data_IF_265269365784
#
_entry.id   IF_265269365784
#
_cell.length_a   1.000
_cell.length_b   1.000
_cell.length_c   1.000
_cell.angle_alpha   90.00
_cell.angle_beta   90.00
_cell.angle_gamma   90.00
#
_symmetry.space_group_name_H-M   'P 1'
#
loop_
_entity.id
_entity.type
_entity.pdbx_description
1 polymer ?
#
# COMPACT_ATOMS: atom_id res chain seq x y z
N UNK A 1 -28.69 -7.96 7.43
CA UNK A 1 -29.05 -7.41 9.05
C UNK A 1 -29.46 -8.90 9.54
N UNK A 2 -27.73 -9.47 10.14
CA UNK A 2 -28.02 -10.71 10.57
C UNK A 2 -27.94 -10.58 12.05
N UNK A 3 -29.33 -11.37 12.56
CA UNK A 3 -30.02 -11.75 13.79
C UNK A 3 -29.20 -11.74 15.44
N UNK A 4 -27.45 -11.49 14.91
CA UNK A 4 -26.49 -11.64 15.95
C UNK A 4 -25.96 -10.87 16.67
N UNK A 5 -26.57 -8.97 15.96
CA UNK A 5 -26.17 -7.87 16.68
C UNK A 5 -27.03 -7.64 17.70
N UNK A 6 -28.02 -8.27 18.01
CA UNK A 6 -29.33 -8.21 19.30
C UNK A 6 -28.86 -8.32 20.71
N UNK A 7 -27.43 -8.84 20.75
CA UNK A 7 -27.04 -9.43 22.09
C UNK A 7 -26.26 -8.41 22.91
N UNK A 8 -25.98 -7.08 22.03
CA UNK A 8 -24.91 -6.21 22.44
C UNK A 8 -25.57 -5.51 23.52
N UNK A 9 -27.27 -5.09 23.19
CA UNK A 9 -27.96 -4.22 23.96
C UNK A 9 -27.92 -4.51 25.18
N UNK A 10 -27.23 -5.16 25.98
CA UNK A 10 -27.72 -5.40 27.44
C UNK A 10 -26.11 -4.85 28.18
N UNK A 11 -25.05 -4.67 27.52
CA UNK A 11 -23.60 -4.50 27.94
C UNK A 11 -23.14 -2.90 28.67
N UNK A 12 -23.78 -2.20 27.51
CA UNK A 12 -23.65 -0.30 27.55
C UNK A 12 -21.99 -0.28 27.08
N UNK A 13 -21.76 -0.82 26.30
CA UNK A 13 -20.22 -0.73 25.38
C UNK A 13 -21.10 -0.02 23.83
N UNK A 14 -20.51 0.49 23.38
CA UNK A 14 -20.52 1.45 22.53
C UNK A 14 -20.12 0.94 21.17
N UNK A 15 -21.01 1.63 20.49
CA UNK A 15 -20.59 1.53 18.76
C UNK A 15 -20.77 0.60 17.80
N UNK A 16 -22.45 0.69 17.63
CA UNK A 16 -22.29 -0.40 16.28
C UNK A 16 -22.06 0.48 15.16
N UNK A 17 -20.43 0.68 14.80
CA UNK A 17 -20.24 1.20 13.60
C UNK A 17 -20.42 -0.03 12.10
N UNK A 18 -21.75 0.47 11.65
CA UNK A 18 -22.03 -0.16 10.39
C UNK A 18 -21.31 0.74 8.97
N UNK A 19 -21.57 0.36 8.14
CA UNK A 19 -21.35 1.06 6.71
C UNK A 19 -22.15 0.29 5.97
N UNK A 20 -23.15 1.21 5.32
CA UNK A 20 -23.76 0.83 4.46
C UNK A 20 -24.26 1.96 3.15
N UNK A 21 -24.64 1.48 2.06
CA UNK A 21 -25.07 1.80 0.44
C UNK A 21 -25.85 2.80 0.24
N UNK A 22 -26.36 4.20 0.35
CA UNK A 22 -27.43 5.07 -0.20
C UNK A 22 -27.51 5.22 -1.70
N UNK A 23 -28.95 4.96 -1.98
CA UNK A 23 -29.11 5.88 -3.02
C UNK A 23 -29.39 6.91 -2.83
N UNK A 24 -28.67 8.24 -3.21
CA UNK A 24 -29.07 9.98 -3.27
C UNK A 24 -30.06 10.42 -4.81
N UNK A 25 -30.35 11.36 -4.08
CA UNK A 25 -31.62 11.78 -4.83
C UNK A 25 -31.61 12.04 -6.69
N UNK A 26 -30.13 12.30 -6.74
CA UNK A 26 -29.66 12.25 -8.49
C UNK A 26 -29.34 10.75 -8.63
N UNK A 27 -30.02 9.68 -7.99
CA UNK A 27 -29.42 8.24 -8.52
C UNK A 27 -27.90 7.81 -7.80
N UNK A 28 -27.29 8.59 -7.93
CA UNK A 28 -25.94 8.13 -7.42
C UNK A 28 -25.56 7.53 -6.05
N UNK A 29 -24.51 6.65 -5.83
CA UNK A 29 -24.67 5.67 -4.60
C UNK A 29 -23.86 6.25 -3.53
N UNK A 30 -24.24 6.68 -2.47
CA UNK A 30 -22.88 6.94 -1.57
C UNK A 30 -22.99 5.98 -0.38
N UNK A 31 -21.50 6.09 0.27
CA UNK A 31 -21.53 5.21 1.13
C UNK A 31 -21.45 5.80 2.30
N UNK A 32 -22.21 5.42 3.46
CA UNK A 32 -22.44 5.98 5.24
C UNK A 32 -21.54 5.11 6.01
N UNK A 33 -21.04 6.13 6.60
CA UNK A 33 -20.58 5.14 7.97
C UNK A 33 -21.11 5.44 9.09
N UNK A 34 -22.25 4.43 9.84
CA UNK A 34 -23.15 5.22 10.89
C UNK A 34 -22.20 4.92 12.46
N UNK A 35 -22.86 5.49 13.08
CA UNK A 35 -22.40 5.51 14.17
C UNK A 35 -23.76 5.81 15.26
N UNK A 36 -24.15 4.63 16.26
CA UNK A 36 -24.79 5.10 16.97
C UNK A 36 -24.37 4.58 18.53
N UNK A 37 -25.25 5.19 19.47
CA UNK A 37 -25.14 5.42 21.22
C UNK A 37 -26.47 5.57 21.32
N UNK A 38 -26.68 4.58 22.40
CA UNK A 38 -28.32 4.31 23.20
C UNK A 38 -28.08 4.81 24.23
N UNK A 39 -29.07 5.98 24.66
CA UNK A 39 -29.00 6.85 26.46
C UNK A 39 -30.25 5.96 26.72
N UNK A 40 -29.51 5.42 27.77
CA UNK A 40 -30.77 4.47 28.38
C UNK A 40 -31.83 5.08 29.28
N UNK A 41 -31.56 6.26 29.60
CA UNK A 41 -32.23 7.43 30.48
C UNK A 41 -32.72 7.76 29.77
N UNK A 42 -33.15 8.67 28.48
CA UNK A 42 -33.64 9.27 27.87
C UNK A 42 -34.64 8.04 26.61
N UNK A 43 -34.70 6.69 27.22
CA UNK A 43 -34.79 5.88 26.24
C UNK A 43 -34.56 6.24 24.41
N UNK A 44 -33.45 6.55 24.01
CA UNK A 44 -33.85 6.70 22.29
C UNK A 44 -31.86 6.46 22.21
N UNK A 45 -32.13 6.59 20.92
CA UNK A 45 -30.64 6.39 20.33
C UNK A 45 -30.07 7.24 19.15
N UNK A 46 -29.12 7.51 19.28
CA UNK A 46 -28.29 8.70 18.90
C UNK A 46 -27.72 8.27 17.73
N UNK A 47 -27.96 8.65 16.49
CA UNK A 47 -27.25 8.28 15.40
C UNK A 47 -26.79 9.42 14.81
N UNK A 48 -25.41 9.46 14.09
CA UNK A 48 -24.71 10.16 13.46
C UNK A 48 -24.44 9.16 11.39
N UNK A 49 -24.04 10.26 10.93
CA UNK A 49 -23.56 9.33 9.61
C UNK A 49 -22.59 10.09 9.22
N UNK A 50 -21.29 9.62 8.64
CA UNK A 50 -20.24 9.87 7.77
C UNK A 50 -20.24 9.37 6.44
N UNK A 51 -20.65 10.54 5.41
CA UNK A 51 -20.33 10.41 4.01
C UNK A 51 -18.77 9.52 3.76
N UNK A 52 -18.64 8.44 3.33
CA UNK A 52 -17.26 8.09 3.22
C UNK A 52 -16.68 7.93 1.61
N UNK A 53 -17.45 8.18 1.23
CA UNK A 53 -18.03 7.57 -0.34
C UNK A 53 -16.63 8.03 -1.38
N UNK A 54 -15.78 9.17 -0.81
CA UNK A 54 -14.55 9.68 -1.57
C UNK A 54 -13.53 8.91 -0.68
N UNK A 55 -13.63 8.87 0.10
CA UNK A 55 -12.61 7.78 1.08
C UNK A 55 -12.57 6.33 0.25
N UNK A 56 -13.52 5.70 0.23
CA UNK A 56 -13.76 4.44 -0.56
C UNK A 56 -12.88 4.59 -2.23
N UNK A 57 -13.72 5.58 -2.88
CA UNK A 57 -13.10 6.19 -4.09
C UNK A 57 -11.71 6.00 -4.34
N UNK A 58 -10.93 6.83 -3.82
CA UNK A 58 -9.64 6.93 -3.54
C UNK A 58 -8.86 5.74 -3.02
N UNK A 59 -9.45 4.78 -1.94
CA UNK A 59 -9.35 3.59 -1.56
C UNK A 59 -8.88 2.77 -3.11
N UNK A 60 -10.09 2.79 -3.54
CA UNK A 60 -10.23 1.81 -4.96
C UNK A 60 -9.15 2.11 -6.06
N UNK A 61 -9.23 3.53 -6.25
CA UNK A 61 -8.20 4.01 -7.13
C UNK A 61 -6.77 3.49 -7.22
N UNK A 62 -6.18 4.06 -5.57
CA UNK A 62 -5.13 3.33 -4.97
C UNK A 62 -5.08 1.54 -5.48
N UNK A 63 -5.94 1.18 -4.77
CA UNK A 63 -5.77 -0.10 -5.13
C UNK A 63 -5.18 -0.54 -6.68
N UNK A 64 -5.96 -0.29 -7.51
CA UNK A 64 -6.31 -0.26 -8.97
C UNK A 64 -4.70 0.32 -9.88
N UNK A 65 -4.16 1.21 -9.08
CA UNK A 65 -3.28 1.95 -9.32
C UNK A 65 -1.94 0.86 -8.75
N UNK A 66 -1.78 0.31 -7.80
CA UNK A 66 -0.77 -0.44 -7.09
C UNK A 66 -0.99 -2.00 -7.88
N UNK A 67 -2.28 -2.37 -8.24
CA UNK A 67 -1.99 -3.81 -9.24
C UNK A 67 -1.33 -3.10 -10.39
N UNK A 68 -2.05 -2.53 -10.98
CA UNK A 68 -1.55 -1.80 -12.36
C UNK A 68 -0.10 -1.10 -12.40
N UNK A 69 0.78 -0.97 -11.43
CA UNK A 69 1.72 -0.66 -11.45
C UNK A 69 2.25 -2.39 -11.26
N UNK A 70 2.06 -3.08 -10.37
CA UNK A 70 2.73 -4.12 -10.46
C UNK A 70 2.73 -5.39 -11.20
N UNK A 71 1.61 -5.53 -11.75
CA UNK A 71 1.48 -6.10 -13.60
C UNK A 71 2.52 -5.23 -14.34
N UNK A 72 2.55 -3.79 -14.43
CA UNK A 72 3.21 -3.80 -15.29
C UNK A 72 5.06 -3.74 -15.11
N UNK A 73 5.24 -4.10 -13.99
CA UNK A 73 6.75 -4.28 -13.23
C UNK A 73 6.99 -5.63 -13.19
N UNK A 74 6.06 -6.39 -13.22
CA UNK A 74 6.17 -7.78 -12.93
C UNK A 74 6.28 -8.24 -14.53
N UNK A 75 5.54 -7.65 -15.56
CA UNK A 75 5.78 -7.99 -16.86
C UNK A 75 6.96 -7.44 -17.46
N UNK A 76 7.77 -6.76 -17.03
CA UNK A 76 9.05 -6.49 -17.70
C UNK A 76 10.00 -7.45 -17.98
N UNK A 77 10.38 -8.04 -19.23
CA UNK A 77 11.23 -8.14 -19.64
C UNK A 77 12.56 -8.38 -19.15
N UNK A 78 12.88 -6.79 -19.02
CA UNK A 78 14.64 -6.43 -18.46
C UNK A 78 13.94 -6.59 -16.83
N UNK A 79 15.64 -6.57 -16.70
CA UNK A 79 16.01 -6.22 -15.36
C UNK A 79 16.09 -4.98 -14.68
N UNK A 80 14.95 -5.00 -14.24
CA UNK A 80 14.80 -3.23 -13.12
C UNK A 80 14.08 -3.71 -12.12
N UNK A 81 15.30 -2.53 -11.26
CA UNK A 81 15.18 -2.31 -10.65
C UNK A 81 15.09 -1.02 -9.54
N UNK A 82 14.88 -0.61 -8.58
CA UNK A 82 14.97 0.89 -7.90
C UNK A 82 15.79 0.57 -6.74
N UNK A 83 16.39 1.69 -6.54
CA UNK A 83 17.41 1.55 -5.38
C UNK A 83 17.38 2.67 -4.42
N UNK A 84 17.92 2.71 -2.80
CA UNK A 84 18.40 3.95 -2.70
C UNK A 84 19.54 3.99 -2.39
N UNK A 85 20.66 4.86 -2.84
CA UNK A 85 22.12 5.20 -2.61
C UNK A 85 22.28 5.51 -0.98
N UNK A 86 22.90 4.65 -0.61
CA UNK A 86 23.64 4.85 0.76
C UNK A 86 25.16 5.69 0.92
N UNK A 87 25.38 6.85 1.65
CA UNK A 87 25.91 7.69 1.60
C UNK A 87 26.86 7.55 3.50
N UNK A 88 28.33 7.69 2.99
CA UNK A 88 29.31 7.80 4.59
C UNK A 88 28.86 9.35 5.17
N UNK A 89 29.67 9.31 6.16
CA UNK A 89 29.09 10.66 7.01
C UNK A 89 30.40 11.92 6.49
N UNK A 90 30.77 11.62 5.43
CA UNK A 90 31.51 12.39 4.16
C UNK A 90 30.42 13.24 3.21
N UNK A 91 29.33 12.24 3.05
CA UNK A 91 28.18 12.01 2.02
C UNK A 91 28.87 11.62 0.59
N UNK A 92 29.99 10.72 0.60
CA UNK A 92 30.15 10.32 -0.22
C UNK A 92 29.85 8.84 -0.37
N UNK A 93 28.66 8.28 -1.60
CA UNK A 93 27.86 7.38 -2.10
C UNK A 93 28.79 6.44 -1.59
N UNK A 94 28.67 4.93 -1.19
CA UNK A 94 28.98 4.04 -0.86
C UNK A 94 28.32 2.83 -1.19
N UNK A 95 27.26 2.68 -1.22
CA UNK A 95 26.53 1.30 -1.56
C UNK A 95 25.48 1.43 -2.23
N UNK A 96 24.57 0.75 -2.60
CA UNK A 96 23.22 0.65 -3.13
C UNK A 96 21.97 -0.28 -2.70
N UNK A 97 21.29 0.14 -1.92
CA UNK A 97 20.46 -0.42 -1.79
C UNK A 97 18.70 -1.05 -2.05
N UNK A 98 18.65 -2.07 -3.04
CA UNK A 98 17.46 -2.10 -3.40
C UNK A 98 16.43 -2.55 -2.72
N UNK A 99 15.27 -1.88 -3.07
CA UNK A 99 14.69 -1.22 -2.44
C UNK A 99 12.88 -2.22 -3.20
N UNK A 100 13.06 -2.62 -4.55
CA UNK A 100 12.21 -3.29 -5.20
C UNK A 100 13.30 -3.94 -6.37
N UNK A 101 12.90 -5.11 -6.87
CA UNK A 101 13.40 -5.41 -7.68
C UNK A 101 12.58 -6.84 -8.76
N UNK A 102 12.17 -6.66 -10.20
CA UNK A 102 11.62 -7.31 -10.97
C UNK A 102 11.84 -8.53 -11.27
N UNK A 103 10.73 -9.38 -11.41
CA UNK A 103 11.27 -10.93 -11.37
C UNK A 103 12.46 -11.07 -12.30
N UNK A 104 12.51 -10.33 -13.52
CA UNK A 104 13.34 -10.29 -14.80
C UNK A 104 14.54 -10.25 -13.91
N UNK A 105 14.95 -9.29 -13.34
CA UNK A 105 16.14 -8.66 -12.50
C UNK A 105 16.75 -9.92 -11.70
N UNK A 106 15.91 -10.38 -11.06
CA UNK A 106 16.17 -11.81 -9.91
C UNK A 106 16.12 -12.99 -10.55
N UNK A 107 15.65 -12.95 -11.50
CA UNK A 107 16.20 -14.14 -12.87
C UNK A 107 17.34 -14.32 -13.19
N UNK A 108 17.93 -13.05 -14.66
CA UNK A 108 18.86 -12.21 -14.55
C UNK A 108 20.47 -12.38 -14.05
N UNK A 109 20.05 -11.60 -12.66
CA UNK A 109 21.10 -11.74 -11.42
C UNK A 109 21.56 -13.05 -11.09
N UNK A 110 20.44 -13.73 -11.21
CA UNK A 110 20.36 -15.17 -10.17
C UNK A 110 20.40 -14.74 -8.55
N UNK A 111 18.97 -13.64 -8.50
CA UNK A 111 19.19 -13.22 -7.13
C UNK A 111 17.95 -13.92 -6.38
N UNK A 112 17.61 -14.53 -5.52
CA UNK A 112 16.38 -14.39 -4.75
C UNK A 112 15.85 -13.59 -3.69
N UNK A 113 14.96 -12.97 -3.21
CA UNK A 113 14.46 -12.06 -2.44
C UNK A 113 15.87 -10.43 -2.50
N UNK A 114 15.75 -10.27 -3.35
CA UNK A 114 17.09 -8.90 -3.15
C UNK A 114 16.60 -7.36 -2.53
N UNK A 115 15.72 -7.47 -2.13
CA UNK A 115 14.82 -6.23 -1.56
C UNK A 115 15.18 -6.46 0.09
N UNK A 116 15.48 -5.01 -0.02
CA UNK A 116 16.17 -4.56 1.31
C UNK A 116 17.76 -4.72 1.79
N UNK A 117 18.20 -5.45 0.58
CA UNK A 117 19.81 -6.06 0.72
C UNK A 117 20.80 -4.79 -0.12
N UNK A 118 21.48 -4.66 -0.07
CA UNK A 118 22.34 -4.12 -0.21
C UNK A 118 23.46 -4.79 -1.64
N UNK A 119 23.89 -3.82 -2.52
CA UNK A 119 24.69 -4.34 -3.83
C UNK A 119 26.25 -5.30 -3.09
N UNK A 120 26.60 -4.85 -1.91
CA UNK A 120 27.79 -5.61 -1.44
C UNK A 120 27.48 -6.86 -1.19
N UNK A 121 25.95 -7.06 -0.04
CA UNK A 121 25.76 -7.61 0.28
C UNK A 121 25.18 -9.33 -0.12
N UNK A 122 24.96 -8.74 -1.47
CA UNK A 122 24.41 -9.24 -2.67
C UNK A 122 26.09 -9.95 -3.64
N UNK A 123 26.81 -9.25 -3.41
CA UNK A 123 28.05 -9.33 -3.92
C UNK A 123 27.74 -8.84 -5.70
N UNK A 124 26.98 -8.15 -5.92
CA UNK A 124 26.78 -7.75 -7.39
C UNK A 124 27.53 -6.40 -7.45
N UNK A 125 28.88 -7.28 -8.30
CA UNK A 125 30.18 -6.35 -8.61
C UNK A 125 29.88 -4.71 -8.60
N UNK A 126 29.80 -3.82 -7.66
CA UNK A 126 29.87 -2.62 -7.86
C UNK A 126 31.66 -2.05 -8.53
N UNK A 127 31.11 -2.24 -9.50
CA UNK A 127 33.12 -1.87 -10.05
C UNK A 127 33.02 -0.54 -9.44
N UNK A 128 34.15 0.13 -9.68
CA UNK A 128 34.22 1.61 -8.66
C UNK A 128 34.08 2.65 -8.87
N UNK A 129 32.28 3.15 -8.48
CA UNK A 129 32.20 4.55 -8.91
C UNK A 129 33.95 5.52 -9.19
N UNK A 130 33.81 5.22 -10.27
CA UNK A 130 35.20 6.94 -10.33
C UNK A 130 34.88 6.60 -12.11
N UNK A 131 34.29 6.76 -13.03
CA UNK A 131 33.62 7.23 -13.84
C UNK A 131 32.70 7.23 -14.03
N UNK A 132 32.08 9.00 -13.87
CA UNK A 132 30.29 9.55 -14.41
C UNK A 132 30.00 8.88 -15.96
N UNK A 133 30.46 7.92 -16.41
CA UNK A 133 30.18 7.76 -18.00
C UNK A 133 29.44 5.95 -17.99
N UNK A 134 29.26 5.31 -17.13
CA UNK A 134 29.15 4.19 -17.22
C UNK A 134 27.91 3.15 -16.59
N UNK A 135 27.40 4.00 -15.65
CA UNK A 135 26.40 3.48 -14.24
C UNK A 135 25.30 3.15 -15.69
N UNK A 136 25.22 1.45 -15.33
CA UNK A 136 23.90 1.07 -16.37
C UNK A 136 24.02 0.26 -17.33
N UNK A 137 25.37 0.15 -18.23
CA UNK A 137 25.38 -1.23 -18.71
C UNK A 137 26.15 -2.47 -18.30
N UNK A 138 24.92 -3.01 -17.92
CA UNK A 138 24.55 -4.12 -17.67
C UNK A 138 25.30 -5.40 -18.77
N UNK A 139 26.05 -5.98 -19.45
CA UNK A 139 26.08 -7.02 -20.40
C UNK A 139 25.96 -8.64 -20.05
N UNK A 140 25.32 -8.95 -20.70
CA UNK A 140 24.89 -10.65 -20.45
C UNK A 140 25.96 -11.27 -21.51
#
# INVERSE_FOLDING_TARGET
>A
MSVLESVSLLSGTETFAFENRYRHKDGSYRGLLWRAQPSLEERVLYGAAVDITDRKQAEVALRQSEEHYRRLFESIDEGFCTVEVLFDADGKPVDHRILQANPAFQRQARLSNPDGKTASELALGLEQFGDRSNCLRWRF
#
